data_IF_716507542526
#
_entry.id   IF_716507542526
#
_cell.length_a   1.000
_cell.length_b   1.000
_cell.length_c   1.000
_cell.angle_alpha   90.00
_cell.angle_beta   90.00
_cell.angle_gamma   90.00
#
_symmetry.space_group_name_H-M   'P 1'
#
loop_
_entity.id
_entity.type
_entity.pdbx_description
1 polymer ?
#
# COMPACT_ATOMS: atom_id res chain seq x y z
N UNK A 1 -14.66 10.15 19.96
CA UNK A 1 -14.05 9.03 19.01
C UNK A 1 -14.98 7.90 18.98
N UNK A 2 -14.60 7.44 18.05
CA UNK A 2 -15.38 6.17 17.93
C UNK A 2 -15.13 5.64 17.22
N UNK A 3 -13.69 4.62 17.66
CA UNK A 3 -12.93 3.36 17.27
C UNK A 3 -13.69 2.57 16.80
N UNK A 4 -14.41 2.04 15.66
CA UNK A 4 -14.51 0.85 14.92
C UNK A 4 -13.76 0.16 15.20
N UNK A 5 -13.56 -1.40 15.67
CA UNK A 5 -12.73 -2.19 15.41
C UNK A 5 -12.76 -2.94 14.09
N UNK A 6 -11.86 -2.80 13.14
CA UNK A 6 -11.57 -3.26 11.85
C UNK A 6 -12.19 -4.69 11.63
N UNK A 7 -12.86 -4.28 10.40
CA UNK A 7 -13.59 -5.47 9.98
C UNK A 7 -12.13 -6.18 8.89
N UNK A 8 -12.93 -7.66 8.49
CA UNK A 8 -12.31 -8.28 7.79
C UNK A 8 -11.93 -7.86 6.39
N UNK A 9 -10.11 -7.59 6.07
CA UNK A 9 -9.99 -7.36 4.99
C UNK A 9 -10.65 -8.55 3.57
N UNK A 10 -10.49 -7.61 2.47
CA UNK A 10 -11.03 -8.42 1.00
C UNK A 10 -9.69 -9.47 1.40
N UNK A 11 -10.13 -10.71 0.57
CA UNK A 11 -9.32 -11.87 0.68
C UNK A 11 -8.15 -11.66 -0.17
N UNK A 12 -8.11 -10.63 -1.15
CA UNK A 12 -6.86 -10.41 -2.20
C UNK A 12 -6.10 -9.40 -1.71
N UNK A 13 -6.32 -8.71 -0.37
CA UNK A 13 -5.65 -7.79 0.81
C UNK A 13 -4.78 -8.98 1.99
N UNK A 14 -5.76 -9.85 2.34
CA UNK A 14 -5.33 -9.96 3.21
C UNK A 14 -4.40 -11.88 2.87
N UNK A 15 -4.56 -12.06 1.59
CA UNK A 15 -3.15 -13.38 0.79
C UNK A 15 -2.15 -12.08 0.58
N UNK A 16 -2.48 -11.31 0.37
CA UNK A 16 -1.34 -10.16 0.05
C UNK A 16 -0.44 -10.18 1.54
N UNK A 17 -0.97 -9.80 2.41
CA UNK A 17 -0.64 -9.29 3.53
C UNK A 17 -0.20 -10.51 4.57
N UNK A 18 -0.67 -11.48 4.49
CA UNK A 18 -0.43 -12.84 5.10
C UNK A 18 1.10 -13.27 4.51
N UNK A 19 1.50 -13.00 3.36
CA UNK A 19 2.59 -13.51 3.04
C UNK A 19 3.77 -12.47 3.48
N UNK A 20 3.79 -11.27 4.14
CA UNK A 20 4.48 -10.36 4.38
C UNK A 20 5.51 -10.87 6.20
N UNK A 21 6.08 -11.70 5.56
CA UNK A 21 6.97 -11.93 6.88
C UNK A 21 8.00 -10.58 7.52
N UNK A 22 8.69 -9.52 6.63
CA UNK A 22 8.84 -9.07 7.23
C UNK A 22 8.41 -7.81 7.73
N UNK A 23 6.79 -8.14 7.93
CA UNK A 23 6.03 -6.79 7.93
C UNK A 23 5.84 -6.19 6.45
N UNK A 24 4.31 -4.77 6.74
CA UNK A 24 4.27 -4.64 5.20
C UNK A 24 4.33 -3.02 5.84
N UNK A 25 4.04 -1.95 4.55
CA UNK A 25 4.30 -0.66 4.03
C UNK A 25 2.77 -0.51 3.85
N UNK A 26 1.96 0.63 4.07
CA UNK A 26 0.71 0.95 3.77
C UNK A 26 1.56 2.70 3.31
N UNK A 27 1.70 3.10 2.06
CA UNK A 27 1.98 4.71 1.62
C UNK A 27 0.59 4.85 0.86
N UNK A 28 0.54 6.20 1.64
CA UNK A 28 -0.42 7.17 0.85
C UNK A 28 -0.22 8.46 1.04
N UNK A 29 -0.77 9.51 -0.33
CA UNK A 29 -0.08 10.75 0.09
C UNK A 29 -0.92 11.52 0.22
N UNK A 30 -2.24 11.21 0.98
CA UNK A 30 -3.61 11.88 0.78
C UNK A 30 -4.22 12.01 -0.36
N UNK A 31 -5.29 13.07 -0.04
CA UNK A 31 -5.72 13.41 -1.54
C UNK A 31 -5.60 15.09 -2.19
N UNK A 32 -4.25 15.55 -1.88
CA UNK A 32 -3.49 16.22 -2.20
C UNK A 32 -2.66 16.54 -3.03
N UNK A 33 -1.89 14.86 -3.39
CA UNK A 33 -1.10 14.63 -4.36
C UNK A 33 -1.82 13.56 -4.94
N UNK A 34 -2.00 13.77 -6.37
CA UNK A 34 -2.91 13.15 -7.03
C UNK A 34 -1.62 12.38 -8.05
N UNK A 35 -2.04 10.86 -8.69
CA UNK A 35 -1.10 10.27 -9.69
C UNK A 35 -0.51 11.34 -11.20
N UNK A 36 -1.27 12.50 -11.30
CA UNK A 36 -0.88 13.43 -12.67
C UNK A 36 -0.10 14.00 -11.96
N UNK A 37 0.16 14.59 -10.87
CA UNK A 37 1.22 15.74 -10.12
C UNK A 37 3.09 14.79 -10.31
N UNK A 38 2.81 13.82 -10.90
CA UNK A 38 4.11 12.33 -10.95
C UNK A 38 4.31 12.15 -12.24
N UNK A 39 5.50 12.68 -12.71
CA UNK A 39 6.38 12.34 -13.89
C UNK A 39 6.46 10.79 -13.89
N UNK A 40 6.02 9.80 -15.20
CA UNK A 40 6.60 8.45 -14.98
C UNK A 40 7.81 8.31 -14.97
N UNK A 41 8.74 9.07 -14.77
CA UNK A 41 10.30 9.02 -13.73
C UNK A 41 10.23 8.81 -12.47
N UNK A 42 9.52 10.00 -12.09
CA UNK A 42 9.12 9.68 -10.30
C UNK A 42 7.98 8.57 -10.48
N UNK A 43 7.33 8.05 -10.67
CA UNK A 43 6.74 6.64 -10.46
C UNK A 43 7.54 5.79 -10.72
N UNK A 44 8.32 5.79 -11.61
CA UNK A 44 9.95 4.11 -11.74
C UNK A 44 10.35 4.39 -10.35
N UNK A 45 10.79 5.78 -9.89
CA UNK A 45 11.76 5.97 -8.55
C UNK A 45 11.40 5.34 -7.56
N UNK A 46 10.04 5.41 -7.12
CA UNK A 46 9.00 4.61 -6.14
C UNK A 46 9.11 3.41 -6.62
N UNK A 47 8.47 3.12 -7.65
CA UNK A 47 9.04 1.73 -7.46
C UNK A 47 10.43 0.57 -7.18
N UNK A 48 11.02 1.52 -7.89
CA UNK A 48 12.51 0.99 -8.24
C UNK A 48 13.17 0.69 -5.98
N UNK A 49 12.49 1.60 -5.54
CA UNK A 49 13.16 2.00 -4.27
C UNK A 49 11.83 1.05 -3.67
N UNK A 50 10.74 0.67 -3.58
CA UNK A 50 9.85 -0.20 -3.44
C UNK A 50 10.45 -1.66 -3.03
N UNK A 51 10.74 -1.79 -4.59
CA UNK A 51 11.12 -2.84 -5.20
C UNK A 51 12.26 -3.46 -4.11
N UNK A 52 13.15 -2.59 -3.79
CA UNK A 52 14.61 -3.36 -2.87
C UNK A 52 13.92 -2.91 -1.71
N UNK A 53 12.61 -3.06 -0.75
CA UNK A 53 12.24 -3.10 0.33
C UNK A 53 11.68 -5.06 0.65
N UNK A 54 12.17 -5.25 1.76
CA UNK A 54 11.84 -6.53 2.44
C UNK A 54 10.11 -6.89 2.71
N UNK A 55 9.55 -5.83 2.61
CA UNK A 55 8.17 -5.53 3.33
C UNK A 55 7.23 -5.74 2.22
N UNK A 56 6.14 -6.07 2.27
CA UNK A 56 5.47 -5.62 0.87
C UNK A 56 5.07 -4.50 1.18
N UNK A 57 4.64 -3.51 -0.10
CA UNK A 57 4.48 -2.05 0.24
C UNK A 57 2.93 -2.17 -0.74
N UNK A 58 1.85 -1.20 0.13
CA UNK A 58 0.28 -1.15 -0.19
C UNK A 58 0.57 0.06 -0.45
N UNK A 59 0.14 0.38 -1.75
CA UNK A 59 0.50 1.80 -2.54
C UNK A 59 -0.90 2.28 -2.73
N UNK A 60 -1.55 3.14 -1.65
CA UNK A 60 -2.79 4.10 -2.60
C UNK A 60 -2.43 4.56 -3.85
N UNK A 61 -2.62 4.53 -4.92
CA UNK A 61 -2.26 5.64 -5.99
C UNK A 61 -3.12 5.28 -6.87
N UNK A 62 -3.74 6.05 -7.87
CA UNK A 62 -4.41 5.72 -9.01
C UNK A 62 -4.21 5.38 -9.78
N UNK A 63 -2.82 5.20 -10.58
CA UNK A 63 -1.97 5.21 -11.31
C UNK A 63 -2.16 3.79 -11.21
N UNK A 64 -2.42 2.55 -12.62
CA UNK A 64 -2.03 1.52 -13.20
C UNK A 64 -0.77 1.36 -13.72
N UNK A 65 -0.18 0.08 -13.18
CA UNK A 65 1.49 -0.36 -13.86
C UNK A 65 1.56 -1.37 -14.04
N UNK A 66 2.02 -1.83 -15.21
CA UNK A 66 2.29 -3.36 -15.69
C UNK A 66 3.84 -3.69 -15.40
N UNK A 67 3.87 -5.10 -14.99
CA UNK A 67 4.67 -5.70 -14.43
C UNK A 67 5.32 -5.01 -12.72
N UNK A 68 4.48 -4.79 -12.63
CA UNK A 68 4.48 -4.63 -10.59
C UNK A 68 5.44 -5.95 -9.80
N UNK A 69 6.62 -5.70 -9.25
CA UNK A 69 7.34 -6.31 -8.58
C UNK A 69 6.46 -7.27 -7.18
N UNK A 70 6.23 -8.31 -7.07
CA UNK A 70 5.53 -9.46 -6.82
C UNK A 70 5.74 -8.66 -5.14
N UNK A 71 6.13 -7.86 -4.02
CA UNK A 71 6.25 -7.28 -2.51
C UNK A 71 5.80 -5.54 -3.54
N UNK A 72 4.97 -5.17 -4.42
CA UNK A 72 4.02 -3.86 -4.44
C UNK A 72 2.87 -4.43 -4.88
N UNK A 73 2.01 -3.75 -4.27
CA UNK A 73 0.85 -3.47 -4.96
C UNK A 73 -0.19 -2.33 -4.58
N UNK A 74 -0.35 -2.05 -5.47
CA UNK A 74 -1.05 -0.60 -5.96
C UNK A 74 -2.57 -1.15 -6.41
N UNK A 75 -3.32 0.27 -5.17
CA UNK A 75 -4.59 0.16 -5.94
C UNK A 75 -4.94 1.76 -5.44
N UNK A 76 -6.10 2.16 -6.37
CA UNK A 76 -6.69 3.58 -6.42
C UNK A 76 -8.12 3.18 -4.84
N UNK A 77 -8.25 2.00 -4.54
CA UNK A 77 -9.20 2.27 -3.26
C UNK A 77 -8.81 1.06 -2.51
N UNK A 78 -8.55 1.59 -0.88
CA UNK A 78 -7.94 0.97 0.29
C UNK A 78 -8.70 0.81 1.47
N UNK A 79 -9.39 0.08 2.01
CA UNK A 79 -9.70 0.08 3.31
C UNK A 79 -9.03 0.76 4.25
N UNK A 80 -8.68 1.60 4.48
CA UNK A 80 -7.63 2.05 5.10
C UNK A 80 -7.79 2.01 6.74
N UNK A 81 -8.94 2.10 7.36
CA UNK A 81 -9.24 1.63 8.63
C UNK A 81 -9.30 0.63 9.03
N UNK A 82 -9.57 -0.50 8.35
CA UNK A 82 -9.17 -2.11 8.43
C UNK A 82 -8.03 -2.41 8.07
N UNK A 83 -7.20 -2.05 7.24
CA UNK A 83 -5.84 -1.91 7.13
C UNK A 83 -4.79 -1.44 8.34
N UNK A 84 -5.27 -0.26 8.41
CA UNK A 84 -4.68 0.55 10.15
C UNK A 84 -4.86 -0.38 11.20
N UNK A 85 -5.77 -0.98 11.42
CA UNK A 85 -7.23 -1.84 12.80
C UNK A 85 -6.28 -2.94 13.01
N UNK A 86 -5.69 -3.81 11.27
CA UNK A 86 -4.94 -5.05 11.20
C UNK A 86 -4.02 -4.68 12.27
N UNK A 87 -3.39 -5.87 13.25
CA UNK A 87 -2.42 -5.23 13.86
C UNK A 87 -0.85 -6.31 13.94
N UNK A 88 -0.90 -6.71 12.50
CA UNK A 88 0.43 -7.02 11.73
C UNK A 88 1.60 -6.43 11.30
N UNK A 89 2.44 -6.02 12.21
CA UNK A 89 3.70 -5.04 11.53
C UNK A 89 3.66 -4.00 10.80
N UNK A 90 2.20 -3.49 10.72
CA UNK A 90 2.33 -2.25 9.74
C UNK A 90 2.94 -1.22 10.21
N UNK A 91 4.02 -0.43 9.33
CA UNK A 91 4.52 1.19 8.93
C UNK A 91 4.24 1.31 8.42
N UNK A 92 3.85 2.54 8.57
CA UNK A 92 2.74 3.39 7.64
C UNK A 92 3.54 4.99 7.60
N UNK A 93 3.64 4.89 6.13
CA UNK A 93 4.01 6.00 5.51
C UNK A 93 2.76 7.55 4.84
N UNK A 94 2.81 8.49 5.43
CA UNK A 94 2.00 9.56 4.78
C UNK A 94 2.94 10.43 4.54
#
# INVERSE_FOLDING_TARGET
MHCQPAKPLPKDLEEFLSGAKDGFIYFSMGSMVQSKDFSEQVKKQFIEVFSKLKQRVLWKFEAQFDNLPSNIKVSKWLPQQDILGNRANLYFIQ
#
